data_IF_637513060349
#
_entry.id   IF_637513060349
#
_cell.length_a   1.000
_cell.length_b   1.000
_cell.length_c   1.000
_cell.angle_alpha   90.00
_cell.angle_beta   90.00
_cell.angle_gamma   90.00
#
_symmetry.space_group_name_H-M   'P 1'
#
loop_
_entity.id
_entity.type
_entity.pdbx_description
1 polymer ?
#
# COMPACT_ATOMS: atom_id res chain seq x y z
N UNK A 1 -25.35 -30.12 122.97
CA UNK A 1 -24.01 -30.46 122.45
C UNK A 1 -24.69 -30.25 121.11
N UNK A 2 -23.55 -29.65 120.39
CA UNK A 2 -23.58 -28.63 119.05
C UNK A 2 -23.12 -29.19 117.92
N UNK A 3 -24.62 -30.05 116.47
CA UNK A 3 -24.15 -30.74 115.55
C UNK A 3 -23.26 -29.63 114.23
N UNK A 4 -22.28 -30.46 114.23
CA UNK A 4 -21.42 -29.61 113.33
C UNK A 4 -21.29 -30.01 111.72
N UNK A 5 -21.47 -29.37 110.71
CA UNK A 5 -22.15 -30.07 109.77
C UNK A 5 -20.02 -29.53 108.82
N UNK A 6 -20.05 -30.41 107.70
CA UNK A 6 -18.98 -30.43 106.66
C UNK A 6 -18.89 -29.23 105.71
N UNK A 7 -18.28 -28.15 105.45
CA UNK A 7 -18.12 -27.73 104.73
C UNK A 7 -17.29 -28.15 103.53
N UNK A 8 -18.80 -27.84 102.22
CA UNK A 8 -18.33 -28.86 100.79
C UNK A 8 -17.17 -27.59 99.89
N UNK A 9 -15.86 -27.53 99.70
CA UNK A 9 -15.36 -26.65 98.72
C UNK A 9 -15.88 -26.72 97.35
N UNK A 10 -15.49 -25.56 96.34
CA UNK A 10 -16.52 -25.63 95.33
C UNK A 10 -15.48 -26.32 94.21
N UNK A 11 -15.48 -26.89 93.20
CA UNK A 11 -14.41 -27.41 92.37
C UNK A 11 -14.41 -26.15 91.43
N UNK A 12 -12.67 -26.23 91.55
CA UNK A 12 -12.49 -25.02 90.46
C UNK A 12 -12.50 -25.12 89.45
N UNK A 13 -13.04 -25.10 88.53
CA UNK A 13 -13.07 -25.47 86.89
C UNK A 13 -12.36 -24.63 86.24
N UNK A 14 -10.89 -25.18 86.08
CA UNK A 14 -10.67 -24.27 84.81
C UNK A 14 -10.79 -24.63 83.33
N UNK A 15 -11.59 -23.08 82.77
CA UNK A 15 -11.72 -23.39 81.16
C UNK A 15 -10.48 -23.40 80.24
N UNK A 16 -11.20 -24.23 79.89
CA UNK A 16 -10.29 -25.27 78.51
C UNK A 16 -9.58 -24.42 77.83
N UNK A 17 -8.22 -24.55 77.27
CA UNK A 17 -7.49 -23.34 76.47
C UNK A 17 -8.08 -23.18 75.04
N UNK A 18 -8.95 -21.64 74.70
CA UNK A 18 -9.47 -21.68 73.67
C UNK A 18 -8.67 -21.43 72.43
N UNK A 19 -8.96 -22.73 71.33
CA UNK A 19 -8.25 -22.86 70.13
C UNK A 19 -8.61 -22.35 68.96
N UNK A 20 -9.15 -21.14 69.72
CA UNK A 20 -10.11 -20.09 68.19
C UNK A 20 -8.80 -19.50 67.19
N UNK A 21 -8.17 -18.94 67.54
CA UNK A 21 -6.80 -18.50 67.06
C UNK A 21 -6.30 -18.92 65.18
N UNK A 22 -5.69 -20.73 65.92
CA UNK A 22 -4.79 -21.31 64.57
C UNK A 22 -6.15 -21.27 63.40
N UNK A 23 -7.37 -21.91 63.83
CA UNK A 23 -8.13 -22.55 62.51
C UNK A 23 -8.44 -20.98 61.71
N UNK A 24 -8.72 -19.74 61.87
CA UNK A 24 -8.34 -18.59 61.18
C UNK A 24 -7.72 -18.17 60.33
N UNK A 25 -6.08 -18.65 60.48
CA UNK A 25 -5.30 -18.09 60.09
C UNK A 25 -4.85 -19.28 59.15
N UNK A 26 -4.80 -20.63 59.48
CA UNK A 26 -5.27 -21.71 58.13
C UNK A 26 -6.33 -21.22 57.04
N UNK A 27 -7.33 -21.56 57.37
CA UNK A 27 -8.70 -20.75 56.52
C UNK A 27 -8.17 -19.44 56.09
N UNK A 28 -7.54 -18.53 56.06
CA UNK A 28 -6.31 -17.06 55.53
C UNK A 28 -5.54 -17.89 54.55
N UNK A 29 -4.97 -18.92 55.11
CA UNK A 29 -3.67 -18.99 53.84
C UNK A 29 -4.41 -19.85 52.92
N UNK A 30 -5.24 -20.89 53.61
CA UNK A 30 -5.93 -21.78 52.37
C UNK A 30 -6.42 -20.49 51.56
N UNK A 31 -7.53 -19.15 51.25
CA UNK A 31 -7.82 -18.56 50.86
C UNK A 31 -6.56 -18.31 50.33
N UNK A 32 -5.37 -17.50 50.59
CA UNK A 32 -4.65 -16.78 49.95
C UNK A 32 -4.03 -17.41 48.59
N UNK A 33 -3.69 -18.99 48.69
CA UNK A 33 -3.01 -19.75 48.19
C UNK A 33 -4.44 -19.88 47.04
N UNK A 34 -5.59 -20.03 47.28
CA UNK A 34 -6.47 -20.01 46.30
C UNK A 34 -6.74 -18.68 45.21
N UNK A 35 -6.38 -17.78 46.36
CA UNK A 35 -6.33 -16.57 45.37
C UNK A 35 -5.48 -16.42 44.80
N UNK A 36 -4.09 -16.76 44.28
CA UNK A 36 -3.17 -16.44 44.32
C UNK A 36 -3.36 -17.62 42.91
N UNK A 37 -3.81 -18.84 43.48
CA UNK A 37 -4.05 -19.65 42.39
C UNK A 37 -4.85 -19.28 41.11
N UNK A 38 -5.95 -18.59 41.20
CA UNK A 38 -6.67 -18.10 40.48
C UNK A 38 -6.13 -16.69 39.54
N UNK A 39 -5.27 -15.47 40.72
CA UNK A 39 -5.20 -14.55 39.95
C UNK A 39 -4.18 -15.16 38.73
N UNK A 40 -3.26 -16.49 39.22
CA UNK A 40 -2.28 -16.93 38.02
C UNK A 40 -2.71 -17.29 36.87
N UNK A 41 -3.82 -17.97 37.03
CA UNK A 41 -4.68 -18.93 36.24
C UNK A 41 -5.41 -17.72 35.37
N UNK A 42 -5.57 -16.49 35.83
CA UNK A 42 -6.19 -14.97 35.01
C UNK A 42 -5.29 -14.53 34.14
N UNK A 43 -3.62 -13.97 35.06
CA UNK A 43 -2.70 -13.60 34.40
C UNK A 43 -2.40 -14.39 32.78
N UNK A 44 -2.62 -15.60 33.26
CA UNK A 44 -1.85 -16.90 32.02
C UNK A 44 -2.70 -16.74 31.06
N UNK A 45 -4.13 -16.67 31.04
CA UNK A 45 -5.70 -16.52 30.26
C UNK A 45 -5.29 -15.54 29.57
N UNK A 46 -4.69 -14.45 30.34
CA UNK A 46 -4.20 -12.96 29.27
C UNK A 46 -3.32 -12.78 28.89
N UNK A 47 -2.23 -13.42 29.00
CA UNK A 47 -1.02 -13.49 28.22
C UNK A 47 -1.16 -14.16 26.85
N UNK A 48 -1.58 -15.43 26.84
CA UNK A 48 -2.29 -16.34 26.26
C UNK A 48 -3.05 -15.87 25.15
N UNK A 49 -4.08 -14.80 25.56
CA UNK A 49 -5.06 -14.17 24.85
C UNK A 49 -4.75 -12.98 24.01
N UNK A 50 -3.56 -12.58 24.54
CA UNK A 50 -2.87 -11.22 23.96
C UNK A 50 -1.58 -12.02 22.97
N UNK A 51 -1.37 -12.83 23.42
CA UNK A 51 -0.24 -13.50 22.42
C UNK A 51 -0.58 -14.39 21.10
N UNK A 52 -2.11 -15.00 21.09
CA UNK A 52 -2.81 -15.69 20.08
C UNK A 52 -3.12 -14.50 19.15
N UNK A 53 -3.44 -13.01 19.45
CA UNK A 53 -4.13 -12.80 19.17
C UNK A 53 -3.03 -11.50 18.29
N UNK A 54 -2.08 -11.75 18.93
CA UNK A 54 -1.02 -10.83 18.05
C UNK A 54 -0.24 -11.59 16.68
N UNK A 55 0.04 -13.29 17.66
CA UNK A 55 0.46 -14.13 16.25
C UNK A 55 -0.53 -14.72 15.03
N UNK A 56 -1.84 -14.19 15.23
CA UNK A 56 -2.58 -14.06 14.40
C UNK A 56 -2.88 -13.15 13.46
N UNK A 57 -2.23 -11.66 13.94
CA UNK A 57 -1.83 -10.45 13.26
C UNK A 57 -0.99 -10.77 12.56
N UNK A 58 0.24 -11.32 13.02
CA UNK A 58 1.45 -11.41 12.25
C UNK A 58 1.73 -12.40 11.30
N UNK A 59 0.68 -13.69 11.80
CA UNK A 59 0.26 -14.45 10.51
C UNK A 59 -0.39 -13.82 9.20
N UNK A 60 -0.98 -13.46 9.45
CA UNK A 60 -2.29 -12.48 8.10
C UNK A 60 -1.46 -11.29 7.99
N UNK A 61 -0.28 -10.66 8.40
CA UNK A 61 0.48 -9.81 7.54
C UNK A 61 1.04 -10.53 7.03
N UNK A 62 1.85 -11.76 7.09
CA UNK A 62 3.27 -12.45 6.68
C UNK A 62 2.65 -13.04 5.16
N UNK A 63 1.19 -13.60 5.27
CA UNK A 63 0.28 -14.15 3.58
C UNK A 63 -0.02 -13.18 3.26
N UNK A 64 -0.59 -12.09 3.48
CA UNK A 64 -1.00 -10.75 2.64
C UNK A 64 -0.03 -10.11 1.60
N UNK A 65 1.34 -10.08 2.23
CA UNK A 65 2.96 -9.56 1.45
C UNK A 65 3.01 -10.67 0.20
N UNK A 66 2.69 -11.73 0.50
CA UNK A 66 3.37 -12.82 -0.49
C UNK A 66 3.01 -12.86 -1.80
N UNK A 67 1.44 -12.43 -2.37
CA UNK A 67 1.00 -12.52 -3.54
C UNK A 67 1.31 -11.31 -3.90
N UNK A 68 2.31 -11.34 -5.80
CA UNK A 68 2.43 -10.03 -6.26
C UNK A 68 1.29 -10.04 -7.69
N UNK A 69 0.79 -8.84 -7.15
CA UNK A 69 -0.24 -8.66 -8.02
C UNK A 69 0.67 -8.78 -9.68
N UNK A 70 0.44 -9.07 -10.92
CA UNK A 70 0.87 -8.67 -12.10
C UNK A 70 -0.16 -7.07 -12.56
N UNK A 71 -1.09 -6.61 -12.39
CA UNK A 71 -1.71 -5.65 -12.48
C UNK A 71 -2.31 -4.68 -11.44
N UNK A 72 -1.38 -3.92 -11.20
CA UNK A 72 -1.65 -2.80 -10.46
C UNK A 72 -2.77 -1.91 -9.76
N UNK A 73 -3.76 -2.13 -11.33
CA UNK A 73 -5.33 -2.41 -11.08
C UNK A 73 -5.62 -3.07 -10.33
N UNK A 74 -6.06 -4.41 -9.84
CA UNK A 74 -6.13 -5.39 -9.65
C UNK A 74 -5.42 -5.31 -8.02
N UNK A 75 -4.40 -5.37 -7.44
CA UNK A 75 -3.81 -4.98 -5.87
C UNK A 75 -4.32 -3.59 -5.51
N UNK A 76 -4.80 -2.44 -6.16
CA UNK A 76 -5.61 -1.47 -5.79
C UNK A 76 -6.99 -2.15 -5.38
N UNK A 77 -7.47 -3.37 -6.30
CA UNK A 77 -8.98 -3.75 -5.74
C UNK A 77 -8.98 -4.54 -4.93
N UNK A 78 -8.04 -5.35 -4.52
CA UNK A 78 -7.48 -6.29 -3.14
C UNK A 78 -7.41 -5.55 -2.32
N UNK A 79 -6.47 -4.59 -2.10
CA UNK A 79 -6.35 -3.66 -1.06
C UNK A 79 -7.61 -2.91 -0.33
N UNK A 80 -8.64 -2.77 -1.77
CA UNK A 80 -10.00 -1.94 -1.14
C UNK A 80 -10.70 -3.10 -0.45
N UNK A 81 -10.68 -3.95 -0.97
CA UNK A 81 -11.84 -5.00 -0.76
C UNK A 81 -11.33 -5.96 0.66
N UNK A 82 -9.86 -5.72 1.35
CA UNK A 82 -9.25 -5.58 2.64
C UNK A 82 -9.61 -4.71 3.77
N UNK A 83 -9.83 -3.78 3.29
CA UNK A 83 -10.34 -2.53 3.91
C UNK A 83 -11.76 -2.12 4.28
N UNK A 84 -12.22 -2.70 2.70
CA UNK A 84 -14.05 -3.25 3.95
C UNK A 84 -14.31 -4.26 4.50
N UNK A 85 -13.60 -5.46 4.25
CA UNK A 85 -13.37 -6.13 5.76
C UNK A 85 -12.70 -6.06 6.58
N UNK A 86 -11.76 -5.13 6.66
CA UNK A 86 -11.47 -4.87 7.76
C UNK A 86 -12.32 -4.26 9.02
N UNK A 87 -13.34 -3.04 8.11
CA UNK A 87 -14.55 -2.45 8.51
C UNK A 87 -15.41 -3.35 9.37
N UNK A 88 -16.06 -4.06 8.18
CA UNK A 88 -16.97 -5.41 8.63
C UNK A 88 -16.70 -6.04 10.00
N UNK A 89 -15.68 -6.09 9.96
CA UNK A 89 -14.59 -7.21 11.56
C UNK A 89 -14.91 -6.23 12.97
N UNK A 90 -15.02 -4.35 12.20
CA UNK A 90 -14.97 -3.73 13.60
C UNK A 90 -16.43 -3.59 13.85
N UNK A 91 -17.63 -3.61 12.85
CA UNK A 91 -18.54 -3.44 13.00
C UNK A 91 -19.09 -4.90 13.98
N UNK A 92 -18.29 -6.03 13.50
CA UNK A 92 -18.99 -7.36 14.41
C UNK A 92 -18.60 -7.07 15.91
N UNK A 93 -17.60 -6.92 16.03
CA UNK A 93 -16.73 -6.43 17.30
C UNK A 93 -17.74 -5.72 18.06
N UNK A 94 -17.97 -4.75 17.40
CA UNK A 94 -18.99 -3.20 18.15
C UNK A 94 -20.30 -3.59 18.45
N UNK A 95 -20.77 -4.66 17.22
CA UNK A 95 -22.15 -5.09 17.74
C UNK A 95 -22.14 -6.18 18.90
N UNK A 96 -20.88 -7.01 19.33
CA UNK A 96 -20.44 -7.86 20.19
C UNK A 96 -20.76 -7.10 21.54
N UNK A 97 -20.27 -6.53 21.41
CA UNK A 97 -19.88 -5.17 22.54
C UNK A 97 -21.20 -4.38 23.14
N UNK A 98 -21.90 -4.45 22.40
CA UNK A 98 -23.71 -3.63 22.36
C UNK A 98 -23.03 -2.55 21.89
N UNK A 99 -22.29 -2.20 21.56
CA UNK A 99 -22.09 -0.82 21.22
C UNK A 99 -22.34 -0.26 19.76
N UNK A 100 -23.65 0.17 19.59
CA UNK A 100 -24.74 0.12 18.39
C UNK A 100 -24.08 1.69 17.92
N UNK A 101 -23.79 2.84 18.59
CA UNK A 101 -23.10 4.65 18.41
C UNK A 101 -22.03 3.89 17.53
N UNK A 102 -20.94 3.31 17.81
CA UNK A 102 -19.54 2.75 16.74
C UNK A 102 -20.02 2.05 15.65
N UNK A 103 -21.01 1.19 15.88
CA UNK A 103 -21.75 0.48 14.84
C UNK A 103 -22.05 1.24 13.54
N UNK A 104 -23.11 1.79 14.12
CA UNK A 104 -23.73 3.25 13.27
C UNK A 104 -22.47 4.33 12.89
N UNK A 105 -21.42 4.31 13.25
CA UNK A 105 -20.31 5.48 13.08
C UNK A 105 -20.11 4.46 11.57
N UNK A 106 -19.45 3.51 11.95
CA UNK A 106 -18.40 2.74 10.96
C UNK A 106 -19.73 1.97 9.95
N UNK A 107 -21.06 1.83 9.92
CA UNK A 107 -21.71 1.67 8.96
C UNK A 107 -21.68 3.05 7.92
N UNK A 108 -21.63 3.89 8.53
CA UNK A 108 -21.67 5.68 7.81
C UNK A 108 -20.77 5.95 7.15
N UNK A 109 -19.40 5.38 7.51
CA UNK A 109 -17.75 5.22 7.11
C UNK A 109 -17.58 4.43 6.05
N UNK A 110 -18.31 3.27 6.16
CA UNK A 110 -18.31 2.21 5.14
C UNK A 110 -18.91 2.58 4.02
N UNK A 111 -20.12 3.28 4.04
CA UNK A 111 -20.92 3.83 2.98
C UNK A 111 -20.45 4.74 1.93
N UNK A 112 -19.63 5.42 3.15
CA UNK A 112 -18.51 6.86 2.26
C UNK A 112 -17.51 6.38 1.65
N UNK A 113 -16.99 5.41 1.98
CA UNK A 113 -16.05 4.61 1.43
C UNK A 113 -16.54 4.20 -0.03
N UNK A 114 -17.82 3.16 -0.03
CA UNK A 114 -18.00 2.40 -0.95
C UNK A 114 -18.31 3.68 -2.19
N UNK A 115 -19.13 4.98 -1.62
CA UNK A 115 -19.45 5.99 -2.63
C UNK A 115 -18.44 6.61 -3.16
N UNK A 116 -17.14 6.90 -2.22
CA UNK A 116 -15.87 7.19 -3.07
C UNK A 116 -15.58 6.31 -4.10
N UNK A 117 -15.33 5.00 -3.54
CA UNK A 117 -14.70 3.85 -4.66
C UNK A 117 -15.37 3.63 -5.87
N UNK A 118 -16.72 3.94 -5.69
CA UNK A 118 -17.71 4.00 -7.26
C UNK A 118 -17.38 5.24 -7.92
N UNK A 119 -17.20 6.53 -6.99
CA UNK A 119 -16.55 7.86 -8.30
C UNK A 119 -14.95 7.29 -8.99
N UNK A 120 -14.24 6.42 -8.08
CA UNK A 120 -12.82 6.41 -8.15
C UNK A 120 -13.14 5.09 -9.54
N UNK A 121 -14.48 4.60 -9.59
CA UNK A 121 -14.57 3.34 -10.74
C UNK A 121 -14.88 3.73 -12.13
N UNK A 122 -16.09 4.53 -11.62
CA UNK A 122 -16.61 5.75 -12.59
C UNK A 122 -15.59 6.89 -13.61
N UNK A 123 -14.47 7.26 -12.71
CA UNK A 123 -13.72 8.19 -13.70
C UNK A 123 -12.58 7.16 -13.76
N UNK A 124 -12.47 6.26 -13.70
CA UNK A 124 -11.29 4.97 -13.68
C UNK A 124 -11.57 4.41 -15.46
N UNK A 125 -13.04 4.39 -15.82
CA UNK A 125 -14.11 3.85 -16.73
C UNK A 125 -13.84 4.66 -17.91
N UNK A 126 -14.08 6.23 -17.57
CA UNK A 126 -14.08 7.45 -18.42
C UNK A 126 -13.01 7.82 -18.93
N UNK A 127 -11.98 7.45 -18.22
CA UNK A 127 -10.47 8.28 -18.58
C UNK A 127 -9.56 7.04 -19.21
N UNK A 128 -9.25 7.66 -20.43
CA UNK A 128 -8.00 6.62 -21.24
C UNK A 128 -7.16 6.32 -20.39
N UNK A 129 -6.78 7.28 -19.18
CA UNK A 129 -5.84 6.70 -18.54
C UNK A 129 -5.77 6.16 -17.44
N UNK A 130 -6.94 5.69 -17.05
CA UNK A 130 -7.67 4.51 -16.20
C UNK A 130 -7.59 5.02 -14.60
N UNK A 131 -7.13 3.94 -13.73
CA UNK A 131 -6.57 3.94 -12.78
C UNK A 131 -5.01 4.74 -12.28
N UNK A 132 -4.66 5.44 -13.44
CA UNK A 132 -3.50 6.38 -13.01
C UNK A 132 -4.33 7.81 -12.65
N UNK A 133 -4.94 8.30 -13.57
CA UNK A 133 -6.05 9.47 -13.36
C UNK A 133 -6.38 9.25 -12.11
N UNK A 134 -6.86 7.74 -11.26
CA UNK A 134 -7.42 7.91 -9.76
C UNK A 134 -6.06 8.49 -9.11
N UNK A 135 -5.36 8.06 -9.57
CA UNK A 135 -4.10 8.35 -8.78
C UNK A 135 -3.89 9.51 -8.72
N UNK A 136 -4.06 10.64 -9.38
CA UNK A 136 -3.93 11.74 -9.68
C UNK A 136 -4.75 12.34 -9.19
N UNK A 137 -5.90 12.49 -9.32
CA UNK A 137 -6.88 12.84 -8.59
C UNK A 137 -7.00 12.76 -7.19
N UNK A 138 -6.61 11.39 -6.52
CA UNK A 138 -6.67 11.11 -5.29
C UNK A 138 -5.32 12.05 -4.42
N UNK A 139 -4.94 12.08 -5.40
CA UNK A 139 -3.43 12.95 -4.41
C UNK A 139 -3.39 14.57 -4.47
N UNK A 140 -4.23 15.27 -5.10
CA UNK A 140 -4.37 16.60 -4.82
C UNK A 140 -5.49 16.91 -3.91
N UNK A 141 -5.02 17.45 -2.94
CA UNK A 141 -5.49 18.24 -1.64
C UNK A 141 -6.39 19.26 -1.59
N UNK A 142 -6.53 19.83 -2.80
CA UNK A 142 -6.94 20.99 -3.10
C UNK A 142 -8.64 21.32 -3.37
N UNK A 143 -9.33 21.15 -2.72
CA UNK A 143 -10.88 21.98 -2.11
C UNK A 143 -11.83 22.28 -3.08
N UNK A 144 -13.21 21.75 -2.74
CA UNK A 144 -14.07 22.62 -3.00
C UNK A 144 -14.77 21.83 -4.03
N UNK A 145 -16.26 21.04 -3.92
CA UNK A 145 -17.60 20.50 -4.64
C UNK A 145 -17.92 21.14 -5.87
N UNK A 146 -17.70 22.40 -5.94
CA UNK A 146 -18.06 23.21 -7.50
C UNK A 146 -16.70 22.76 -8.31
N UNK A 147 -15.59 22.38 -8.37
CA UNK A 147 -14.20 22.06 -9.10
C UNK A 147 -14.31 20.35 -9.80
N UNK A 148 -15.07 19.72 -8.93
CA UNK A 148 -14.99 18.59 -9.25
C UNK A 148 -14.55 17.85 -10.93
N UNK A 149 -15.21 18.59 -11.52
CA UNK A 149 -15.39 18.48 -13.20
C UNK A 149 -14.14 18.66 -13.35
N UNK A 150 -13.58 20.16 -13.15
CA UNK A 150 -12.42 20.53 -13.31
C UNK A 150 -11.01 19.78 -12.98
N UNK A 151 -10.85 18.97 -11.53
CA UNK A 151 -10.05 18.23 -10.96
C UNK A 151 -9.90 17.26 -12.01
N UNK A 152 -10.74 16.55 -12.25
CA UNK A 152 -10.61 15.17 -13.51
C UNK A 152 -10.16 15.78 -14.42
N UNK A 153 -10.10 16.59 -14.96
CA UNK A 153 -9.90 17.09 -16.59
C UNK A 153 -7.90 16.97 -16.05
N UNK A 154 -8.17 17.95 -15.09
CA UNK A 154 -6.47 18.12 -14.69
C UNK A 154 -5.59 16.90 -14.50
N UNK A 155 -6.70 15.83 -13.61
CA UNK A 155 -5.51 14.74 -13.69
C UNK A 155 -5.44 13.85 -14.56
N UNK A 156 -6.37 13.73 -15.55
CA UNK A 156 -6.36 13.20 -16.93
C UNK A 156 -5.46 13.73 -17.63
N UNK A 157 -5.24 15.24 -17.41
CA UNK A 157 -3.94 15.78 -18.04
C UNK A 157 -2.67 15.58 -17.99
N UNK A 158 -2.70 15.56 -16.59
CA UNK A 158 -0.85 14.86 -15.80
C UNK A 158 -0.90 13.73 -16.20
N UNK A 159 -1.85 12.72 -16.10
CA UNK A 159 -1.76 11.03 -15.94
C UNK A 159 -1.06 11.02 -17.40
N UNK A 160 -1.82 12.18 -18.64
CA UNK A 160 -1.11 11.54 -19.26
C UNK A 160 0.10 12.28 -20.13
N UNK A 161 -0.05 13.13 -19.79
CA UNK A 161 1.49 13.73 -19.31
C UNK A 161 2.87 12.80 -18.78
N UNK A 162 2.28 12.25 -17.98
CA UNK A 162 3.20 11.08 -17.16
C UNK A 162 3.49 9.59 -18.13
N UNK A 163 2.19 9.36 -18.71
CA UNK A 163 1.91 7.80 -19.70
C UNK A 163 3.12 8.50 -20.93
N UNK A 164 2.91 9.71 -21.65
CA UNK A 164 3.67 9.39 -22.70
C UNK A 164 5.66 10.28 -22.07
N UNK A 165 5.62 10.95 -20.95
CA UNK A 165 7.29 10.90 -20.71
C UNK A 165 7.66 10.04 -20.35
N UNK A 166 6.78 8.54 -19.94
CA UNK A 166 7.90 7.14 -19.57
C UNK A 166 7.90 6.19 -20.95
N UNK A 167 6.93 7.31 -21.69
CA UNK A 167 6.79 5.93 -22.88
C UNK A 167 8.06 6.85 -23.82
N UNK A 168 8.37 7.86 -23.86
CA UNK A 168 9.80 8.58 -24.41
C UNK A 168 11.09 8.32 -23.90
N UNK A 169 11.15 7.81 -22.23
CA UNK A 169 12.29 7.67 -21.81
C UNK A 169 12.78 6.14 -21.98
N UNK A 170 11.49 5.06 -22.08
CA UNK A 170 11.61 3.87 -22.57
C UNK A 170 12.06 3.77 -23.80
N UNK A 171 11.81 4.25 -24.93
CA UNK A 171 12.34 4.29 -26.23
C UNK A 171 14.00 5.01 -26.26
N UNK A 172 14.42 5.85 -25.59
CA UNK A 172 15.57 6.28 -25.15
C UNK A 172 16.21 4.94 -24.96
N UNK A 173 15.95 4.40 -23.61
CA UNK A 173 16.77 3.46 -22.91
C UNK A 173 16.52 2.05 -23.81
N UNK A 174 16.13 2.09 -25.05
CA UNK A 174 15.95 0.84 -26.41
C UNK A 174 16.91 1.41 -27.17
N UNK A 175 16.98 2.34 -27.47
CA UNK A 175 18.10 2.68 -28.40
C UNK A 175 19.20 3.23 -28.10
N UNK A 176 20.05 3.03 -26.85
CA UNK A 176 21.26 3.15 -26.10
C UNK A 176 21.75 1.25 -26.01
N UNK A 177 20.79 0.37 -26.29
CA UNK A 177 21.40 -0.88 -26.13
C UNK A 177 21.47 -1.77 -27.78
N UNK A 178 21.25 -1.04 -28.23
CA UNK A 178 21.13 -1.50 -29.58
C UNK A 178 22.76 -1.28 -30.42
N UNK A 179 23.49 -1.42 -29.81
CA UNK A 179 24.82 -1.60 -30.29
C UNK A 179 24.96 -2.45 -31.46
N UNK A 180 25.25 -1.52 -32.95
CA UNK A 180 24.62 -2.45 -34.06
C UNK A 180 26.03 -3.40 -33.94
N UNK A 181 26.11 -4.44 -34.14
CA UNK A 181 27.55 -5.65 -34.15
C UNK A 181 28.11 -5.36 -35.61
N UNK A 182 29.48 -4.97 -35.27
CA UNK A 182 30.30 -4.04 -36.19
C UNK A 182 30.41 -5.63 -37.17
N UNK A 183 30.37 -6.14 -38.67
CA UNK A 183 30.94 -6.75 -39.19
C UNK A 183 31.88 -6.50 -39.70
N UNK A 184 32.97 -7.77 -39.25
CA UNK A 184 34.37 -7.30 -39.64
C UNK A 184 34.65 -7.92 -41.22
N UNK A 185 34.49 -6.83 -42.48
CA UNK A 185 34.90 -7.41 -43.54
C UNK A 185 35.94 -6.06 -44.60
N UNK A 186 37.04 -6.97 -43.96
CA UNK A 186 38.78 -6.69 -44.82
C UNK A 186 38.61 -6.14 -46.03
N UNK A 187 39.30 -5.22 -46.37
CA UNK A 187 40.26 -5.17 -47.43
C UNK A 187 40.97 -3.80 -47.01
N UNK A 188 42.62 -3.52 -47.14
CA UNK A 188 43.43 -3.12 -47.30
C UNK A 188 43.62 -1.52 -48.52
N UNK A 189 43.98 -0.83 -47.63
CA UNK A 189 45.04 0.09 -48.61
C UNK A 189 45.30 1.26 -47.76
N UNK A 190 46.44 1.33 -47.21
CA UNK A 190 47.53 2.42 -47.23
C UNK A 190 47.51 3.44 -46.43
N UNK A 191 49.03 3.61 -45.67
CA UNK A 191 48.78 4.68 -44.51
C UNK A 191 49.18 5.85 -45.45
N UNK A 192 48.86 7.05 -44.43
CA UNK A 192 49.09 8.57 -44.45
C UNK A 192 48.95 8.88 -42.99
N UNK A 193 49.46 9.09 -42.68
CA UNK A 193 49.71 10.05 -41.14
C UNK A 193 48.32 10.61 -40.33
N UNK A 194 48.54 11.00 -39.26
CA UNK A 194 47.22 11.32 -38.61
C UNK A 194 48.45 13.26 -38.06
N UNK A 195 47.57 14.12 -38.69
CA UNK A 195 47.95 15.63 -37.88
C UNK A 195 46.54 15.36 -37.16
N UNK A 196 46.95 16.05 -35.91
CA UNK A 196 46.19 16.07 -34.48
C UNK A 196 45.85 17.38 -34.52
N UNK A 197 44.55 18.39 -35.54
CA UNK A 197 44.59 19.48 -35.25
C UNK A 197 42.57 19.73 -35.98
N UNK A 198 41.61 19.45 -35.17
CA UNK A 198 40.55 20.20 -35.31
C UNK A 198 39.17 19.53 -34.85
N UNK A 199 38.61 19.53 -33.26
CA UNK A 199 37.64 18.96 -32.87
C UNK A 199 36.14 19.37 -33.45
N UNK A 200 35.77 19.22 -34.74
CA UNK A 200 34.86 19.75 -35.08
C UNK A 200 34.26 18.12 -35.65
N UNK A 201 33.09 17.71 -34.95
CA UNK A 201 31.94 16.53 -35.03
C UNK A 201 31.81 17.08 -36.61
N UNK A 202 31.31 16.48 -38.18
CA UNK A 202 30.09 16.69 -38.82
C UNK A 202 29.26 16.28 -38.37
N UNK A 203 28.37 17.41 -38.71
CA UNK A 203 26.91 17.39 -38.49
C UNK A 203 26.45 16.27 -39.39
N UNK A 204 26.12 14.51 -39.20
CA UNK A 204 25.72 13.79 -40.59
C UNK A 204 24.25 14.19 -41.10
N UNK A 205 24.33 15.18 -41.91
CA UNK A 205 23.20 15.26 -43.15
C UNK A 205 22.65 13.95 -43.14
N UNK A 206 21.48 13.64 -42.57
CA UNK A 206 20.40 12.66 -42.93
C UNK A 206 19.73 12.96 -43.98
N UNK A 207 20.40 12.83 -45.20
CA UNK A 207 19.61 12.84 -46.23
C UNK A 207 17.58 12.03 -46.48
N UNK A 208 16.97 12.55 -47.50
CA UNK A 208 15.90 12.18 -47.60
C UNK A 208 15.84 10.64 -47.28
N UNK A 209 14.82 10.18 -46.52
CA UNK A 209 14.84 8.82 -46.80
C UNK A 209 14.13 7.92 -48.28
N UNK A 210 14.11 7.00 -48.52
CA UNK A 210 13.46 6.74 -49.62
C UNK A 210 11.49 6.99 -49.36
N UNK A 211 11.19 6.47 -48.45
CA UNK A 211 9.68 7.13 -47.87
C UNK A 211 9.53 8.22 -47.92
N UNK A 212 10.16 9.14 -47.67
CA UNK A 212 9.79 10.92 -47.75
C UNK A 212 9.54 10.98 -49.04
N UNK A 213 8.17 11.30 -48.77
CA UNK A 213 7.41 12.39 -49.84
C UNK A 213 7.65 13.82 -50.52
N UNK A 214 8.53 14.39 -51.51
CA UNK A 214 8.20 15.85 -52.08
C UNK A 214 7.32 16.06 -51.96
N UNK A 215 7.08 17.02 -51.38
CA UNK A 215 5.73 18.04 -51.24
C UNK A 215 5.56 19.22 -52.78
N UNK A 216 6.21 19.20 -53.66
CA UNK A 216 6.48 19.70 -54.80
C UNK A 216 5.98 19.13 -56.15
N UNK A 217 6.52 17.70 -56.03
CA UNK A 217 6.37 17.01 -57.22
C UNK A 217 5.22 15.46 -56.75
N UNK A 218 5.54 15.69 -55.25
CA UNK A 218 4.89 14.14 -54.63
C UNK A 218 6.03 12.95 -55.17
N UNK A 219 6.78 13.26 -55.91
CA UNK A 219 7.84 11.98 -55.79
C UNK A 219 8.18 11.53 -54.77
N UNK A 220 8.98 9.97 -54.16
CA UNK A 220 9.30 9.97 -53.22
C UNK A 220 10.99 9.98 -53.44
N UNK A 221 11.82 9.82 -52.49
CA UNK A 221 13.30 9.74 -52.18
C UNK A 221 14.10 11.26 -52.14
N UNK A 222 13.26 12.11 -52.11
CA UNK A 222 13.81 13.84 -51.90
C UNK A 222 13.23 14.83 -50.89
N UNK A 223 13.65 15.58 -50.72
CA UNK A 223 12.75 16.85 -50.17
C UNK A 223 12.57 17.61 -51.21
N UNK A 224 11.38 18.70 -50.80
CA UNK A 224 11.11 19.57 -51.25
C UNK A 224 12.67 20.75 -52.28
N UNK A 225 13.55 20.89 -51.39
CA UNK A 225 14.69 21.63 -51.30
C UNK A 225 15.58 21.01 -52.09
N UNK A 226 15.85 19.74 -52.28
CA UNK A 226 16.39 19.12 -53.62
C UNK A 226 15.22 18.35 -55.10
N UNK A 227 14.25 19.15 -55.18
CA UNK A 227 13.48 18.50 -56.20
C UNK A 227 14.17 19.14 -57.35
N UNK A 228 14.27 17.96 -58.38
CA UNK A 228 14.80 18.62 -59.73
C UNK A 228 13.64 18.77 -60.48
N UNK A 229 12.57 19.02 -60.27
CA UNK A 229 11.08 19.97 -61.09
C UNK A 229 11.49 21.17 -60.76
N UNK A 230 11.82 21.41 -59.03
CA UNK A 230 11.61 22.92 -58.46
C UNK A 230 12.90 23.74 -59.43
N UNK A 231 14.17 23.18 -59.24
CA UNK A 231 15.12 23.60 -59.65
C UNK A 231 15.34 24.12 -61.16
N UNK A 232 14.62 23.57 -62.02
CA UNK A 232 13.93 23.63 -63.88
C UNK A 232 12.60 24.83 -63.29
N UNK A 233 11.86 24.52 -62.48
CA UNK A 233 10.80 25.95 -62.52
C UNK A 233 11.41 27.42 -62.07
N UNK A 234 12.06 27.29 -61.22
CA UNK A 234 13.32 28.76 -61.14
C UNK A 234 14.24 28.94 -62.07
N UNK A 235 14.18 28.53 -63.38
CA UNK A 235 15.06 29.34 -64.42
C UNK A 235 14.56 29.83 -65.43
N UNK A 236 13.54 30.25 -64.84
CA UNK A 236 12.72 31.27 -65.94
C UNK A 236 11.93 32.98 -64.82
#
# INVERSE_FOLDING_TARGET
MSDSEPRVEPDNIQPAPVRESSDAFEAFDLFKVYLDKKLGSLKKDILESSEEKSAELASKLKTEHSYKFKYSGNEKQFRFNEEVQLAISKIQRAADAKDYISVKDICADVTKLIHKRNKCIKMADKSPAGWETVREYLSDDLASDSDDDKRIRSAESRAMRSRKQRSRSNQRKRSDTAKPYSIPSGRTVSATHPNPESNFRPYRKFGAKPTDICFFCSEAGHWRKDCPKQRESNKH
#
